data_IF_808881522454
#
_entry.id   IF_808881522454
#
_cell.length_a   1.000
_cell.length_b   1.000
_cell.length_c   1.000
_cell.angle_alpha   90.00
_cell.angle_beta   90.00
_cell.angle_gamma   90.00
#
_symmetry.space_group_name_H-M   'P 1'
#
loop_
_entity.id
_entity.type
_entity.pdbx_description
1 polymer ?
#
# COMPACT_ATOMS: atom_id res chain seq x y z
N UNK A 1 -8.24 3.95 -16.44
CA UNK A 1 -6.45 4.31 -16.12
C UNK A 1 -6.43 5.50 -17.04
N UNK A 2 -6.47 6.91 -16.73
CA UNK A 2 -5.73 8.10 -17.79
C UNK A 2 -4.70 7.51 -18.52
N UNK A 3 -4.65 7.54 -19.88
CA UNK A 3 -3.49 7.80 -20.45
C UNK A 3 -3.89 8.40 -21.36
N UNK A 4 -3.03 8.46 -22.86
CA UNK A 4 -2.86 8.88 -24.29
C UNK A 4 -1.95 8.13 -25.26
N UNK A 5 -2.72 7.65 -26.26
CA UNK A 5 -1.78 7.04 -27.45
C UNK A 5 -1.03 7.95 -28.58
N UNK A 6 -0.07 7.65 -28.75
CA UNK A 6 0.38 8.81 -30.17
C UNK A 6 1.28 7.56 -31.16
N UNK A 7 1.69 7.67 -32.20
CA UNK A 7 2.56 6.98 -33.22
C UNK A 7 3.82 7.07 -33.04
N UNK A 8 4.21 8.27 -32.54
CA UNK A 8 5.68 8.66 -32.17
C UNK A 8 5.65 9.74 -30.57
N UNK A 9 6.37 9.09 -29.79
CA UNK A 9 6.29 10.17 -28.79
C UNK A 9 7.64 10.74 -28.83
N UNK A 10 7.45 12.02 -28.94
CA UNK A 10 8.21 13.28 -28.72
C UNK A 10 8.20 13.50 -26.83
N UNK A 11 9.06 13.37 -26.36
CA UNK A 11 9.86 14.13 -25.13
C UNK A 11 10.54 15.37 -25.23
N UNK A 12 9.77 16.62 -24.21
CA UNK A 12 10.99 17.91 -24.22
C UNK A 12 12.07 17.49 -23.62
N UNK A 13 12.92 19.02 -23.87
CA UNK A 13 14.02 18.56 -22.94
C UNK A 13 13.79 18.54 -21.85
N UNK A 14 14.49 17.46 -21.36
CA UNK A 14 14.71 16.91 -19.66
C UNK A 14 15.60 17.60 -19.27
N UNK A 15 15.86 18.07 -17.97
CA UNK A 15 14.11 18.60 -17.15
C UNK A 15 13.59 19.35 -17.54
N UNK A 16 12.08 19.72 -17.71
CA UNK A 16 11.23 20.56 -18.00
C UNK A 16 10.19 21.39 -16.97
N UNK A 17 10.40 22.76 -17.33
CA UNK A 17 8.72 23.09 -15.76
C UNK A 17 8.15 23.42 -16.44
N UNK A 18 6.67 23.68 -16.08
CA UNK A 18 5.71 24.00 -17.10
C UNK A 18 4.78 24.66 -15.78
N UNK A 19 4.30 25.79 -15.84
CA UNK A 19 3.48 26.51 -15.09
C UNK A 19 1.75 26.22 -14.40
N UNK A 20 1.39 25.63 -13.91
CA UNK A 20 -0.28 25.60 -14.41
C UNK A 20 -1.25 26.06 -13.29
N UNK A 21 -1.99 26.38 -13.30
CA UNK A 21 -3.03 27.13 -12.09
C UNK A 21 -3.26 26.36 -11.17
N UNK A 22 -2.89 25.42 -10.75
CA UNK A 22 -3.19 24.35 -9.89
C UNK A 22 -1.80 24.17 -8.98
N UNK A 23 -0.36 24.56 -9.48
CA UNK A 23 1.15 24.36 -9.25
C UNK A 23 1.77 24.14 -10.49
N UNK A 24 2.83 23.71 -10.11
CA UNK A 24 3.94 23.75 -11.27
C UNK A 24 4.47 21.91 -11.33
N UNK A 25 4.33 21.70 -12.87
CA UNK A 25 4.92 20.46 -13.23
C UNK A 25 6.09 20.32 -13.62
N UNK A 26 7.08 19.56 -13.25
CA UNK A 26 8.47 19.27 -13.39
C UNK A 26 8.66 17.94 -13.65
N UNK A 27 8.65 17.63 -14.78
CA UNK A 27 8.99 16.55 -15.91
C UNK A 27 11.08 16.18 -15.56
N UNK A 28 11.19 15.39 -15.09
CA UNK A 28 12.43 15.69 -14.44
C UNK A 28 13.84 14.83 -15.25
N UNK A 29 13.04 13.43 -15.11
CA UNK A 29 13.83 12.72 -16.24
C UNK A 29 13.58 11.19 -16.61
N UNK A 30 13.75 10.86 -18.07
CA UNK A 30 13.15 9.14 -17.96
C UNK A 30 14.30 8.17 -18.11
N UNK A 31 13.64 7.39 -17.27
CA UNK A 31 14.55 5.94 -16.86
C UNK A 31 14.61 4.94 -17.92
N UNK A 32 15.03 4.08 -18.40
CA UNK A 32 14.67 3.04 -19.88
C UNK A 32 15.02 1.63 -19.27
N UNK A 33 14.18 0.75 -19.85
CA UNK A 33 14.53 -0.57 -18.58
C UNK A 33 15.54 -1.46 -19.22
N UNK A 34 16.40 -1.99 -18.53
CA UNK A 34 17.64 -2.66 -18.73
C UNK A 34 17.00 -4.09 -19.70
N UNK A 35 15.43 -4.51 -19.19
CA UNK A 35 14.95 -5.64 -19.31
C UNK A 35 13.79 -5.63 -20.53
N UNK A 36 13.48 -4.21 -20.75
CA UNK A 36 12.57 -4.06 -21.95
C UNK A 36 12.88 -2.81 -22.54
N UNK A 37 13.76 -3.07 -24.01
CA UNK A 37 13.51 -1.60 -24.47
C UNK A 37 13.10 -0.98 -24.98
N UNK A 38 11.41 -1.68 -25.10
CA UNK A 38 10.54 -1.03 -25.41
C UNK A 38 9.37 -0.39 -24.14
N UNK A 39 9.89 0.19 -22.72
CA UNK A 39 9.39 0.35 -21.58
C UNK A 39 10.44 1.49 -21.21
N UNK A 40 9.62 2.57 -20.88
CA UNK A 40 10.72 3.51 -19.37
C UNK A 40 9.38 4.37 -18.56
N UNK A 41 10.02 4.36 -17.80
CA UNK A 41 9.49 5.79 -16.98
C UNK A 41 9.58 7.21 -16.66
N UNK A 42 8.46 8.09 -17.33
CA UNK A 42 9.46 9.62 -17.10
C UNK A 42 8.89 9.69 -15.46
N UNK A 43 10.15 10.49 -14.85
CA UNK A 43 9.99 11.05 -13.47
C UNK A 43 9.47 12.37 -13.47
N UNK A 44 7.86 12.54 -12.87
CA UNK A 44 7.46 13.73 -13.02
C UNK A 44 7.28 14.48 -11.55
N UNK A 45 7.51 15.32 -10.81
CA UNK A 45 6.79 16.08 -9.49
C UNK A 45 6.35 17.66 -9.66
N UNK A 46 4.97 17.31 -9.07
CA UNK A 46 4.16 18.57 -9.15
C UNK A 46 4.34 19.10 -7.46
N UNK A 47 4.56 20.39 -8.13
CA UNK A 47 4.79 21.42 -6.99
C UNK A 47 3.26 22.39 -6.62
N UNK A 48 2.72 22.24 -5.48
CA UNK A 48 1.44 22.16 -5.41
C UNK A 48 1.65 24.13 -5.35
N UNK A 49 0.43 24.89 -5.89
CA UNK A 49 0.76 26.18 -5.12
C UNK A 49 0.24 26.82 -3.87
N UNK A 50 -0.19 25.73 -3.35
CA UNK A 50 -0.53 26.24 -1.73
C UNK A 50 0.93 25.48 -1.14
N UNK A 51 1.14 26.25 -0.12
CA UNK A 51 2.59 25.59 0.01
C UNK A 51 2.32 25.31 1.31
N UNK A 52 1.17 24.79 2.09
CA UNK A 52 1.21 23.75 2.79
C UNK A 52 0.97 22.56 2.49
N UNK A 53 0.91 21.93 1.39
CA UNK A 53 1.10 20.64 0.77
C UNK A 53 2.18 20.29 0.18
N UNK A 54 2.66 19.24 0.48
CA UNK A 54 3.82 18.54 0.05
C UNK A 54 3.90 18.06 -1.34
N UNK A 55 5.39 18.39 -1.62
CA UNK A 55 5.19 18.02 -3.05
C UNK A 55 4.85 16.50 -3.65
N UNK A 56 4.69 16.53 -5.04
CA UNK A 56 3.94 14.79 -5.16
C UNK A 56 4.82 14.65 -6.70
N UNK A 57 5.81 13.15 -6.28
CA UNK A 57 6.89 12.56 -7.07
C UNK A 57 5.44 11.55 -7.37
N UNK A 58 5.61 11.27 -8.93
CA UNK A 58 5.00 10.09 -9.42
C UNK A 58 5.88 9.41 -10.91
N UNK A 59 5.91 8.49 -11.35
CA UNK A 59 5.92 8.15 -12.46
C UNK A 59 4.99 7.97 -13.90
N UNK A 60 5.29 8.53 -15.13
CA UNK A 60 4.63 8.22 -15.90
C UNK A 60 5.16 6.97 -16.97
N UNK A 61 4.32 5.95 -16.96
CA UNK A 61 4.53 4.84 -17.80
C UNK A 61 4.64 4.94 -18.95
N UNK A 62 5.57 4.65 -20.32
CA UNK A 62 5.61 4.92 -21.23
C UNK A 62 5.92 3.28 -21.92
N UNK A 63 5.05 2.41 -22.62
CA UNK A 63 5.25 1.58 -23.69
C UNK A 63 4.89 1.99 -24.86
N UNK A 64 6.21 1.49 -25.61
CA UNK A 64 5.88 1.63 -27.61
C UNK A 64 5.46 -0.33 -27.51
N UNK A 65 5.14 0.05 -28.55
CA UNK A 65 4.58 -1.39 -29.37
C UNK A 65 5.55 -0.85 -30.73
N UNK A 66 6.42 -2.21 -31.14
CA UNK A 66 6.49 -1.74 -32.46
C UNK A 66 5.95 -2.00 -34.05
N UNK A 67 6.10 -1.54 -34.39
CA UNK A 67 5.40 -1.71 -36.19
C UNK A 67 5.44 -3.34 -36.35
N UNK A 68 4.28 -4.00 -36.48
CA UNK A 68 3.72 -5.25 -37.34
C UNK A 68 3.54 -5.27 -38.41
N UNK A 69 3.51 -6.69 -39.03
CA UNK A 69 2.63 -6.61 -40.50
C UNK A 69 1.43 -6.06 -40.61
N UNK A 70 1.07 -5.65 -39.59
CA UNK A 70 -1.00 -5.62 -39.46
C UNK A 70 -1.24 -4.81 -38.56
N UNK A 71 0.05 -3.68 -37.79
CA UNK A 71 0.00 -2.70 -37.04
C UNK A 71 1.18 -1.48 -36.91
N UNK A 72 0.36 -0.22 -37.07
CA UNK A 72 1.31 1.01 -36.90
C UNK A 72 2.24 0.72 -35.69
N UNK A 73 3.17 1.48 -35.48
CA UNK A 73 4.00 1.81 -34.38
C UNK A 73 2.91 2.64 -33.41
N UNK A 74 3.22 2.17 -32.19
CA UNK A 74 2.17 2.91 -31.16
C UNK A 74 3.05 3.03 -30.02
N UNK A 75 2.76 4.34 -29.22
CA UNK A 75 3.77 4.74 -27.52
C UNK A 75 2.33 4.85 -27.26
N UNK A 76 2.09 4.05 -26.04
CA UNK A 76 1.11 4.44 -24.78
C UNK A 76 1.66 5.33 -23.87
N UNK A 77 1.13 6.44 -23.21
CA UNK A 77 1.86 7.07 -21.91
C UNK A 77 0.60 7.06 -21.26
N UNK A 78 0.86 6.14 -19.98
CA UNK A 78 0.03 6.47 -18.70
C UNK A 78 0.14 6.55 -17.16
N UNK A 79 -0.31 6.71 -16.13
CA UNK A 79 0.22 6.68 -15.58
C UNK A 79 1.31 5.52 -14.53
N UNK A 80 2.06 5.18 -13.94
CA UNK A 80 2.50 4.19 -13.09
C UNK A 80 1.62 3.89 -11.95
N UNK A 81 1.20 2.83 -11.71
CA UNK A 81 0.52 2.14 -10.60
C UNK A 81 1.13 1.99 -9.49
N UNK A 82 2.42 1.90 -9.19
CA UNK A 82 2.77 1.80 -7.89
C UNK A 82 3.21 3.19 -7.61
N UNK A 83 2.98 4.35 -8.10
CA UNK A 83 3.54 5.45 -7.63
C UNK A 83 2.58 6.81 -8.02
N UNK A 84 1.26 5.78 -8.15
CA UNK A 84 -0.16 6.84 -7.97
C UNK A 84 -0.20 7.87 -7.05
N UNK A 85 -0.51 8.87 -7.91
CA UNK A 85 -0.97 10.13 -6.25
C UNK A 85 -1.96 10.46 -6.11
N UNK A 86 -2.68 11.07 -5.54
CA UNK A 86 -3.94 11.80 -5.25
C UNK A 86 -4.19 13.29 -5.71
N UNK A 87 -4.66 14.15 -5.82
CA UNK A 87 -5.97 13.73 -6.49
C UNK A 87 -5.23 13.49 -7.84
N UNK A 88 -6.19 12.45 -8.55
CA UNK A 88 -6.07 12.05 -10.15
C UNK A 88 -6.08 13.26 -11.34
N UNK A 89 -6.57 14.05 -10.79
CA UNK A 89 -6.91 14.91 -11.74
C UNK A 89 -5.67 15.52 -11.67
N UNK A 90 -4.35 15.39 -11.33
CA UNK A 90 -2.58 15.98 -11.16
C UNK A 90 -1.91 15.09 -12.24
N UNK A 91 -2.34 13.86 -12.41
CA UNK A 91 -1.87 12.89 -12.86
C UNK A 91 -2.44 13.02 -14.79
N UNK A 92 -4.27 13.17 -14.59
CA UNK A 92 -4.81 13.92 -15.88
C UNK A 92 -3.90 15.13 -16.71
N UNK A 93 -3.17 16.12 -15.77
CA UNK A 93 -2.78 17.20 -16.70
C UNK A 93 -1.50 16.99 -16.71
N UNK A 94 -0.63 16.17 -16.11
CA UNK A 94 0.69 15.71 -16.58
C UNK A 94 0.82 15.48 -18.11
N UNK A 95 -0.25 14.25 -18.29
CA UNK A 95 -0.63 13.56 -19.71
C UNK A 95 -0.73 14.76 -20.23
N UNK A 96 -1.90 15.65 -20.74
CA UNK A 96 -2.40 17.17 -21.26
C UNK A 96 -1.23 17.56 -21.94
N UNK A 97 -0.40 17.67 -20.42
CA UNK A 97 0.68 18.58 -21.09
C UNK A 97 1.86 17.84 -22.09
N UNK A 98 2.24 16.62 -21.50
CA UNK A 98 2.76 15.68 -22.32
C UNK A 98 1.80 15.58 -24.14
N UNK A 99 0.71 15.77 -24.09
CA UNK A 99 -0.25 15.43 -25.24
C UNK A 99 0.19 16.41 -26.16
N UNK A 100 0.29 17.81 -25.71
CA UNK A 100 0.42 19.07 -26.16
C UNK A 100 2.06 19.26 -26.98
N UNK A 101 2.95 18.71 -26.74
CA UNK A 101 4.62 17.85 -27.66
C UNK A 101 4.31 17.23 -28.61
N UNK A 102 2.95 16.43 -29.11
CA UNK A 102 2.82 15.20 -29.60
C UNK A 102 2.03 15.79 -30.84
N UNK A 103 2.91 15.54 -32.30
CA UNK A 103 2.56 16.29 -33.46
C UNK A 103 1.25 14.72 -34.10
N UNK A 104 0.84 14.07 -33.26
CA UNK A 104 -0.27 13.11 -33.54
C UNK A 104 -0.82 12.25 -32.35
N UNK A 105 -2.17 12.49 -32.02
CA UNK A 105 -2.67 11.97 -31.01
C UNK A 105 -3.74 10.57 -31.65
N UNK A 106 -3.53 9.34 -30.98
CA UNK A 106 -4.27 8.45 -31.45
C UNK A 106 -5.56 8.41 -31.20
N UNK A 107 -5.34 8.15 -29.17
CA UNK A 107 -6.82 8.01 -28.52
C UNK A 107 -6.12 8.78 -27.20
N UNK A 108 -7.31 8.92 -26.31
CA UNK A 108 -6.53 9.39 -25.68
C UNK A 108 -8.11 9.04 -24.11
N UNK A 109 -8.02 9.07 -22.70
CA UNK A 109 -9.18 8.72 -21.77
C UNK A 109 -8.44 9.74 -20.84
N UNK A 110 -8.84 10.52 -20.86
CA UNK A 110 -8.75 11.97 -19.85
C UNK A 110 -10.02 13.15 -19.71
N UNK A 111 -10.67 12.66 -20.20
CA UNK A 111 -12.40 13.02 -20.08
C UNK A 111 -12.53 13.74 -18.51
N UNK A 112 -13.30 14.96 -18.40
CA UNK A 112 -13.37 15.26 -17.25
C UNK A 112 -14.49 14.79 -16.62
N UNK A 113 -15.64 13.69 -17.27
CA UNK A 113 -16.59 13.42 -16.95
C UNK A 113 -17.33 13.00 -15.37
N UNK A 114 -16.15 12.61 -14.90
CA UNK A 114 -16.51 12.46 -13.22
C UNK A 114 -16.01 13.83 -11.99
N UNK A 115 -17.35 13.94 -11.69
CA UNK A 115 -17.23 14.76 -10.43
C UNK A 115 -16.48 13.97 -9.05
N UNK A 116 -15.04 14.56 -9.00
CA UNK A 116 -14.14 14.02 -8.44
C UNK A 116 -14.88 14.29 -6.89
N UNK A 117 -15.35 13.82 -6.18
CA UNK A 117 -15.50 14.55 -4.76
C UNK A 117 -14.31 15.13 -4.36
N UNK A 118 -13.36 16.10 -4.72
CA UNK A 118 -12.46 16.24 -3.95
C UNK A 118 -11.97 16.42 -2.58
N UNK A 119 -13.21 15.97 -1.77
CA UNK A 119 -13.20 15.47 -0.46
C UNK A 119 -13.11 13.85 -0.25
N UNK A 120 -11.77 13.95 -0.21
CA UNK A 120 -11.53 12.25 0.63
C UNK A 120 -12.51 12.46 1.85
N UNK A 121 -13.61 12.02 1.75
CA UNK A 121 -14.38 11.85 2.79
C UNK A 121 -14.00 11.42 4.10
N UNK A 122 -13.55 12.34 4.75
CA UNK A 122 -12.76 12.20 5.81
C UNK A 122 -12.77 11.08 6.91
N UNK A 123 -13.88 10.59 6.79
CA UNK A 123 -13.68 9.06 7.28
C UNK A 123 -13.36 7.90 6.20
N UNK A 124 -13.26 7.66 5.22
CA UNK A 124 -12.32 7.37 4.05
C UNK A 124 -10.65 7.60 4.63
N UNK A 125 -10.09 6.39 5.17
CA UNK A 125 -8.74 6.42 5.32
C UNK A 125 -7.63 5.49 4.68
N UNK A 126 -6.46 5.64 4.11
CA UNK A 126 -5.59 5.07 3.75
C UNK A 126 -5.07 4.62 5.07
N UNK A 127 -3.98 3.56 4.75
CA UNK A 127 -3.05 2.49 5.36
C UNK A 127 -2.03 3.60 6.01
N UNK A 128 -1.86 4.68 5.43
CA UNK A 128 -0.57 5.14 6.06
C UNK A 128 -1.66 6.67 6.87
N UNK A 129 -2.15 6.59 6.55
CA UNK A 129 -3.40 7.84 7.94
C UNK A 129 -3.08 6.81 9.51
N UNK A 130 -2.84 5.66 9.62
CA UNK A 130 -2.61 4.78 10.68
C UNK A 130 -1.22 4.45 11.03
N UNK A 131 -0.50 5.08 10.46
CA UNK A 131 1.53 4.93 10.48
C UNK A 131 1.28 6.17 12.00
N UNK A 132 1.00 7.23 12.33
CA UNK A 132 0.75 7.98 13.61
C UNK A 132 -0.44 7.71 13.92
N UNK A 133 -0.53 6.62 14.15
CA UNK A 133 -2.03 6.46 15.04
C UNK A 133 -2.65 7.45 16.63
N UNK A 134 -1.26 8.57 16.92
CA UNK A 134 -1.77 8.75 18.24
C UNK A 134 -2.39 10.69 17.67
N UNK A 135 -2.02 10.36 16.81
CA UNK A 135 -1.92 11.96 16.05
C UNK A 135 -3.57 11.50 15.50
N UNK A 136 -3.43 10.29 14.38
CA UNK A 136 -4.84 10.01 13.97
C UNK A 136 -6.21 10.36 15.08
N UNK A 137 -5.70 9.87 16.63
CA UNK A 137 -6.88 10.41 17.48
C UNK A 137 -6.91 11.35 18.06
N UNK A 138 -6.18 11.99 18.10
CA UNK A 138 -5.96 13.31 18.33
C UNK A 138 -6.93 14.38 17.87
N UNK A 139 -6.88 13.98 16.09
CA UNK A 139 -7.94 14.57 15.47
C UNK A 139 -9.05 13.94 15.13
N UNK A 140 -9.00 13.02 15.98
CA UNK A 140 -10.69 12.16 16.17
C UNK A 140 -11.32 12.82 17.33
N UNK A 141 -10.70 13.14 18.52
CA UNK A 141 -10.78 13.80 19.80
C UNK A 141 -12.10 14.41 19.78
N UNK A 142 -12.10 15.49 19.09
CA UNK A 142 -13.16 16.65 18.95
C UNK A 142 -14.51 15.97 18.52
N UNK A 143 -14.49 15.79 17.84
CA UNK A 143 -15.69 14.64 16.85
C UNK A 143 -16.23 13.96 17.40
N UNK A 144 -15.36 13.47 18.98
CA UNK A 144 -15.92 12.08 19.63
C UNK A 144 -16.61 12.74 20.85
N UNK A 145 -18.22 12.64 21.29
CA UNK A 145 -18.65 12.84 22.08
C UNK A 145 -17.94 12.39 23.99
N UNK A 146 -17.19 13.09 23.96
CA UNK A 146 -16.27 12.13 25.08
C UNK A 146 -16.31 13.42 26.46
N UNK A 147 -16.33 13.39 27.36
CA UNK A 147 -16.33 13.75 28.87
C UNK A 147 -14.89 12.66 29.18
N UNK A 148 -13.68 12.93 29.10
CA UNK A 148 -12.64 12.13 29.80
C UNK A 148 -12.71 12.61 31.43
N UNK A 149 -12.89 11.32 32.28
CA UNK A 149 -12.86 11.74 33.52
C UNK A 149 -10.88 11.88 33.61
N UNK A 150 -10.28 13.05 34.21
CA UNK A 150 -8.90 13.28 34.24
C UNK A 150 -8.73 12.33 35.92
N UNK A 151 -8.38 11.03 35.58
CA UNK A 151 -7.82 10.26 36.54
C UNK A 151 -6.30 10.61 37.00
N UNK A 152 -6.20 11.25 38.41
CA UNK A 152 -5.14 12.03 39.08
C UNK A 152 -3.95 11.00 39.30
N UNK A 153 -3.51 9.99 38.24
CA UNK A 153 -3.01 8.90 38.98
C UNK A 153 -1.74 7.97 37.82
N UNK A 154 -2.42 8.52 36.47
CA UNK A 154 -0.81 8.28 35.91
C UNK A 154 -1.04 8.93 34.76
N UNK A 155 0.04 9.86 35.20
CA UNK A 155 0.95 10.91 33.93
C UNK A 155 1.30 10.24 32.50
N UNK A 156 0.72 8.97 32.06
CA UNK A 156 1.37 8.76 30.76
C UNK A 156 0.35 7.14 30.33
N UNK A 157 -0.76 7.77 31.18
CA UNK A 157 -1.56 6.85 29.84
C UNK A 157 -2.15 7.49 29.10
N UNK A 158 -1.91 7.04 27.46
CA UNK A 158 -2.46 7.16 26.24
C UNK A 158 -4.04 7.29 26.64
N UNK A 159 -4.58 7.34 27.08
CA UNK A 159 -6.14 6.84 26.95
C UNK A 159 -6.68 6.98 25.87
N UNK A 160 -6.71 6.44 24.73
CA UNK A 160 -7.43 6.25 23.73
C UNK A 160 -9.03 6.30 23.87
N UNK A 161 -9.83 6.78 23.07
CA UNK A 161 -11.39 6.35 22.86
C UNK A 161 -11.10 5.36 23.00
N UNK A 162 -12.52 4.58 23.41
CA UNK A 162 -12.60 2.97 22.85
C UNK A 162 -12.81 2.85 21.72
N UNK A 163 -11.94 2.07 21.23
CA UNK A 163 -12.09 1.57 19.72
C UNK A 163 -12.72 -0.05 19.67
N UNK A 164 -13.32 0.22 18.52
CA UNK A 164 -13.87 -0.91 17.92
C UNK A 164 -13.70 -1.23 16.29
N UNK A 165 -13.45 -2.40 16.02
CA UNK A 165 -12.26 -3.01 14.99
C UNK A 165 -13.78 -3.78 14.30
N UNK A 166 -14.03 -3.97 13.44
CA UNK A 166 -14.77 -4.24 12.30
C UNK A 166 -14.08 -4.99 10.87
N UNK A 167 -13.73 -6.17 10.99
CA UNK A 167 -13.19 -6.46 9.73
C UNK A 167 -14.57 -7.67 8.85
N UNK A 168 -14.41 -6.87 7.71
CA UNK A 168 -15.25 -7.41 6.13
C UNK A 168 -16.32 -7.17 6.53
N UNK A 169 -17.14 -5.41 7.02
CA UNK A 169 -18.29 -5.20 7.54
C UNK A 169 -18.98 -5.30 6.43
N UNK A 170 -19.05 -5.89 5.47
CA UNK A 170 -19.82 -6.22 4.23
C UNK A 170 -20.88 -4.77 3.73
N UNK A 171 -22.17 -5.14 3.83
CA UNK A 171 -23.09 -3.77 3.77
C UNK A 171 -23.03 -3.15 5.26
N UNK A 172 -22.06 -3.18 6.39
CA UNK A 172 -21.93 -1.91 7.43
C UNK A 172 -23.55 -2.09 7.98
N UNK A 173 -24.34 -3.07 8.51
CA UNK A 173 -25.71 -2.83 9.31
C UNK A 173 -24.70 -2.77 10.53
N UNK A 174 -24.00 -3.99 10.84
CA UNK A 174 -23.27 -3.86 12.50
C UNK A 174 -22.58 -2.85 12.59
N UNK A 175 -21.44 -2.67 12.02
CA UNK A 175 -20.96 -1.15 12.18
C UNK A 175 -21.48 0.38 12.11
N UNK A 176 -22.36 0.20 11.37
CA UNK A 176 -23.27 1.42 11.48
C UNK A 176 -24.52 1.68 12.76
N UNK A 177 -24.38 0.20 12.90
CA UNK A 177 -25.68 0.66 14.04
C UNK A 177 -24.83 0.81 15.20
N UNK A 178 -23.57 -0.17 15.39
CA UNK A 178 -22.43 0.70 16.74
C UNK A 178 -22.49 1.95 16.57
N UNK A 179 -21.62 2.76 15.53
CA UNK A 179 -21.48 4.14 15.43
C UNK A 179 -22.80 5.10 16.12
N UNK A 180 -23.98 4.31 15.21
CA UNK A 180 -24.99 5.05 15.70
C UNK A 180 -25.26 5.50 17.36
N UNK A 181 -25.40 3.83 17.93
CA UNK A 181 -25.69 3.93 19.30
C UNK A 181 -24.71 3.81 20.10
N UNK A 182 -23.40 4.35 19.98
CA UNK A 182 -22.24 4.44 20.61
C UNK A 182 -21.31 5.37 19.91
N UNK A 183 -22.12 6.69 20.41
CA UNK A 183 -21.09 8.18 19.47
C UNK A 183 -19.89 8.66 20.21
N UNK A 184 -19.63 7.68 22.01
CA UNK A 184 -18.60 7.85 22.33
C UNK A 184 -17.41 7.15 21.79
N UNK A 185 -17.95 5.87 20.73
CA UNK A 185 -16.53 4.85 20.74
C UNK A 185 -16.07 5.29 19.19
N UNK A 186 -15.35 5.48 19.14
CA UNK A 186 -14.57 5.42 17.84
C UNK A 186 -14.56 3.40 17.04
N UNK A 187 -15.21 3.88 15.36
CA UNK A 187 -15.71 2.85 15.37
C UNK A 187 -14.50 2.42 13.41
N UNK A 188 -13.62 1.45 13.75
CA UNK A 188 -13.39 1.51 12.66
C UNK A 188 -13.34 0.19 11.79
N UNK A 189 -13.40 0.23 10.65
CA UNK A 189 -14.42 -0.73 9.70
C UNK A 189 -13.44 -1.21 8.52
N UNK A 190 -13.02 -2.47 8.19
CA UNK A 190 -11.88 -3.08 6.96
C UNK A 190 -12.80 -3.66 6.10
N UNK A 191 -12.72 -3.55 4.64
CA UNK A 191 -13.73 -3.94 3.33
C UNK A 191 -12.85 -4.09 2.56
N UNK A 192 -12.17 -5.17 1.87
CA UNK A 192 -11.65 -5.25 0.37
C UNK A 192 -12.58 -5.33 -0.59
N UNK A 193 -13.70 -5.42 -0.51
CA UNK A 193 -14.79 -5.15 -1.50
C UNK A 193 -15.44 -4.11 -1.55
N UNK A 194 -14.87 -3.30 -2.85
CA UNK A 194 -15.05 -1.48 -3.12
C UNK A 194 -16.08 -1.46 -3.17
N UNK A 195 -17.34 -1.82 -3.48
CA UNK A 195 -18.45 -1.14 -4.00
C UNK A 195 -19.12 -1.40 -2.57
N UNK A 196 -19.03 -1.97 -1.70
CA UNK A 196 -18.98 -2.28 -0.03
C UNK A 196 -18.76 -1.34 0.73
N UNK A 197 -17.42 -0.79 0.46
CA UNK A 197 -17.14 0.50 1.10
C UNK A 197 -18.07 1.71 0.85
N UNK A 198 -17.62 1.75 -0.96
CA UNK A 198 -18.30 2.77 -0.93
C UNK A 198 -20.19 3.16 -0.62
N UNK A 199 -20.65 2.36 -0.69
CA UNK A 199 -22.06 2.09 -0.25
C UNK A 199 -22.55 2.07 1.62
N UNK A 200 -21.16 1.88 2.18
CA UNK A 200 -21.10 2.29 3.50
C UNK A 200 -20.43 3.77 3.77
N UNK A 201 -19.89 4.26 3.13
CA UNK A 201 -19.16 5.44 3.00
C UNK A 201 -20.65 6.40 2.38
N UNK A 202 -21.17 6.28 1.59
CA UNK A 202 -22.35 7.25 1.49
C UNK A 202 -23.32 7.07 2.70
N UNK A 203 -23.99 6.01 3.20
CA UNK A 203 -24.22 5.74 4.62
C UNK A 203 -23.54 6.75 5.68
N UNK A 204 -22.68 6.49 5.65
CA UNK A 204 -21.79 7.41 7.14
C UNK A 204 -21.91 8.61 6.96
N UNK A 205 -21.92 9.45 5.28
CA UNK A 205 -22.41 10.69 5.07
C UNK A 205 -23.86 11.21 5.18
N UNK A 206 -25.03 10.25 4.96
CA UNK A 206 -25.92 10.51 5.06
C UNK A 206 -26.66 10.50 6.65
N UNK A 207 -26.27 9.84 7.27
CA UNK A 207 -26.17 9.70 8.95
C UNK A 207 -25.84 10.75 9.75
N UNK A 208 -24.59 11.57 9.14
CA UNK A 208 -23.34 12.28 9.35
C UNK A 208 -22.76 11.68 10.73
N UNK A 209 -22.33 10.38 10.26
CA UNK A 209 -21.84 10.01 11.25
C UNK A 209 -20.00 10.60 11.25
N UNK A 210 -19.51 10.81 13.09
CA UNK A 210 -18.40 11.35 13.11
C UNK A 210 -17.22 10.55 13.42
N UNK A 211 -17.63 9.32 14.40
CA UNK A 211 -17.15 8.51 15.36
C UNK A 211 -17.34 7.17 14.68
N UNK A 212 -16.60 7.46 13.49
CA UNK A 212 -15.97 6.31 11.97
C UNK A 212 -15.14 5.96 11.31
N UNK A 213 -13.95 5.44 10.98
CA UNK A 213 -13.18 5.07 9.90
C UNK A 213 -13.29 4.19 9.36
N UNK A 214 -13.49 3.58 8.11
CA UNK A 214 -13.24 2.86 6.81
C UNK A 214 -11.79 3.08 5.66
N UNK A 215 -11.45 1.85 5.70
CA UNK A 215 -10.53 1.85 4.70
C UNK A 215 -10.76 0.36 3.86
N UNK A 216 -10.35 0.05 2.68
CA UNK A 216 -10.15 -1.03 2.05
C UNK A 216 -8.54 -1.43 2.29
N UNK A 217 -8.52 -2.51 3.22
CA UNK A 217 -7.41 -2.80 3.63
C UNK A 217 -7.61 -4.17 4.26
N UNK A 218 -6.57 -5.31 4.05
CA UNK A 218 -6.35 -6.45 4.70
C UNK A 218 -6.01 -6.36 6.68
N UNK A 219 -6.94 -6.91 6.52
CA UNK A 219 -6.89 -6.84 8.66
C UNK A 219 -5.88 -7.25 9.54
N UNK A 220 -5.11 -8.80 8.59
CA UNK A 220 -4.15 -8.87 9.26
C UNK A 220 -2.71 -8.23 8.77
N UNK A 221 -2.46 -7.74 8.36
CA UNK A 221 -1.52 -6.10 7.78
C UNK A 221 -1.75 -5.30 8.77
N UNK A 222 -3.03 -4.57 8.87
CA UNK A 222 -3.89 -3.81 9.26
C UNK A 222 -3.61 -3.70 11.07
N UNK A 223 -3.61 -5.05 11.64
CA UNK A 223 -3.37 -4.98 13.43
C UNK A 223 -1.96 -5.74 13.58
N UNK A 224 -1.03 -5.86 12.12
CA UNK A 224 0.23 -5.74 12.48
C UNK A 224 0.67 -4.37 13.01
N UNK A 225 0.40 -3.31 11.86
CA UNK A 225 0.70 -1.74 12.58
C UNK A 225 -0.05 -1.58 13.21
N UNK A 226 -1.13 -1.56 14.10
CA UNK A 226 -1.44 -1.07 15.00
C UNK A 226 -0.49 -1.25 16.36
N UNK A 227 -0.93 -0.32 17.56
CA UNK A 227 0.25 -0.14 18.65
C UNK A 227 -0.67 -1.16 19.29
N UNK A 228 0.03 -1.82 20.44
CA UNK A 228 0.04 -2.88 21.41
C UNK A 228 -1.84 -2.14 22.53
N UNK A 229 -2.77 -3.22 22.48
CA UNK A 229 -3.15 -2.60 23.54
C UNK A 229 -4.19 -1.42 23.25
N UNK A 230 -4.70 -1.24 22.25
CA UNK A 230 -5.52 -0.15 21.53
C UNK A 230 -7.07 -0.37 21.61
N UNK A 231 -7.28 -1.60 21.16
CA UNK A 231 -8.31 -2.12 20.64
C UNK A 231 -9.12 -2.35 21.95
N UNK A 232 -10.66 -2.27 21.94
CA UNK A 232 -11.91 -2.42 23.09
C UNK A 232 -12.44 -4.12 22.49
N UNK A 233 -12.88 -3.87 21.06
CA UNK A 233 -13.39 -5.18 20.64
C UNK A 233 -12.80 -4.96 19.22
N UNK A 234 -12.76 -6.65 19.04
CA UNK A 234 -12.98 -7.22 17.23
C UNK A 234 -14.08 -7.81 17.19
N UNK A 235 -14.26 -7.47 15.38
CA UNK A 235 -15.55 -8.07 15.44
C UNK A 235 -15.30 -8.74 13.90
N UNK A 236 -15.64 -10.20 13.73
CA UNK A 236 -15.61 -11.10 12.59
C UNK A 236 -16.50 -11.40 12.52
N UNK A 237 -17.35 -11.29 11.37
CA UNK A 237 -18.83 -11.81 11.32
C UNK A 237 -18.89 -12.55 10.22
N UNK A 238 -19.06 -13.47 10.06
CA UNK A 238 -19.43 -14.34 9.10
C UNK A 238 -18.20 -14.25 7.75
N UNK A 239 -17.22 -14.63 8.19
CA UNK A 239 -15.99 -14.48 7.24
C UNK A 239 -16.41 -16.00 6.30
N UNK A 240 -16.16 -15.52 4.91
CA UNK A 240 -16.15 -17.22 4.75
C UNK A 240 -14.90 -18.08 4.88
N UNK A 241 -15.77 -19.24 5.00
CA UNK A 241 -14.92 -20.27 5.76
C UNK A 241 -13.75 -20.83 4.95
N UNK A 242 -13.97 -20.98 3.67
CA UNK A 242 -12.82 -21.41 3.02
C UNK A 242 -12.86 -22.84 3.15
N UNK A 243 -13.56 -24.00 3.21
CA UNK A 243 -13.24 -25.33 3.24
C UNK A 243 -12.47 -26.24 2.89
N UNK A 244 -12.28 -25.53 1.21
CA UNK A 244 -10.92 -26.19 0.83
C UNK A 244 -9.52 -25.81 0.39
N UNK A 245 -9.56 -24.68 0.91
CA UNK A 245 -8.55 -23.66 1.21
C UNK A 245 -8.48 -22.96 2.66
N UNK A 246 -8.16 -23.75 3.87
CA UNK A 246 -8.16 -23.34 4.94
C UNK A 246 -7.18 -22.65 5.75
N UNK A 247 -6.02 -22.12 4.67
CA UNK A 247 -5.12 -20.97 4.69
C UNK A 247 -5.55 -19.87 4.45
N UNK A 248 -7.04 -19.88 3.78
CA UNK A 248 -7.39 -18.30 3.23
C UNK A 248 -8.37 -17.75 4.46
N UNK A 249 -8.07 -18.56 5.74
CA UNK A 249 -9.42 -17.94 6.32
C UNK A 249 -8.97 -16.92 7.22
N UNK A 250 -9.45 -15.63 7.60
CA UNK A 250 -8.91 -14.87 8.55
C UNK A 250 -8.33 -15.12 9.42
N UNK A 251 -8.80 -15.90 10.97
CA UNK A 251 -8.03 -16.99 11.62
C UNK A 251 -7.60 -17.69 11.37
N UNK A 252 -5.86 -17.06 12.18
CA UNK A 252 -5.05 -18.03 11.87
C UNK A 252 -4.21 -17.94 13.19
N UNK A 253 -2.95 -18.23 13.76
CA UNK A 253 -2.24 -18.01 14.44
C UNK A 253 -1.93 -16.79 14.91
N UNK A 254 -0.80 -16.54 13.53
CA UNK A 254 -0.57 -14.75 13.47
C UNK A 254 -1.60 -13.72 13.66
N UNK A 255 -3.09 -14.06 13.39
CA UNK A 255 -4.20 -13.59 13.74
C UNK A 255 -4.47 -13.43 15.20
N UNK A 256 -4.43 -13.98 15.44
CA UNK A 256 -4.68 -14.43 17.10
C UNK A 256 -3.65 -13.54 17.86
N UNK A 257 -2.40 -14.04 17.36
CA UNK A 257 -1.58 -13.68 18.49
C UNK A 257 -1.55 -11.51 18.08
N UNK A 258 -1.59 -11.09 16.63
CA UNK A 258 -1.91 -9.30 16.61
C UNK A 258 -3.11 -9.25 17.31
N UNK A 259 -4.25 -9.85 17.32
CA UNK A 259 -5.33 -9.54 17.91
C UNK A 259 -5.21 -9.34 19.44
N UNK A 260 -4.92 -10.63 19.98
CA UNK A 260 -4.31 -10.38 21.52
C UNK A 260 -3.67 -9.40 21.95
N UNK A 261 -2.11 -9.19 21.41
CA UNK A 261 -1.16 -8.11 21.50
C UNK A 261 -2.50 -6.30 20.72
N UNK A 262 -3.33 -6.04 19.85
CA UNK A 262 -3.46 -5.35 19.93
C UNK A 262 -4.57 -5.08 20.76
N UNK A 263 -5.42 -6.03 21.51
CA UNK A 263 -6.96 -6.17 22.54
C UNK A 263 -5.97 -5.53 23.89
N UNK A 264 -6.84 -4.26 24.17
CA UNK A 264 -6.62 -3.81 25.58
C UNK A 264 -7.04 -5.36 26.64
N UNK A 265 -6.73 -5.14 27.91
CA UNK A 265 -7.18 -6.76 28.93
C UNK A 265 -8.62 -6.83 29.05
N UNK A 266 -9.28 -7.34 29.46
CA UNK A 266 -10.82 -7.80 28.79
C UNK A 266 -11.26 -7.26 27.77
N UNK A 267 -10.69 -6.60 26.86
CA UNK A 267 -11.24 -6.39 25.47
C UNK A 267 -11.32 -7.92 24.67
N UNK A 268 -12.54 -7.67 23.88
CA UNK A 268 -12.70 -8.91 23.34
C UNK A 268 -12.47 -9.19 21.84
N UNK A 269 -12.45 -10.38 21.29
CA UNK A 269 -12.37 -10.94 19.55
C UNK A 269 -13.73 -11.28 19.76
N UNK A 270 -14.27 -11.24 18.84
CA UNK A 270 -15.81 -12.17 18.42
C UNK A 270 -15.72 -12.96 17.26
N UNK A 271 -15.96 -13.80 16.90
CA UNK A 271 -16.40 -14.43 15.41
C UNK A 271 -17.34 -15.01 15.55
N UNK A 272 -18.52 -14.52 14.95
CA UNK A 272 -19.75 -15.05 14.45
C UNK A 272 -19.63 -16.14 13.15
N UNK A 273 -20.23 -17.13 13.13
CA UNK A 273 -19.69 -18.09 11.79
C UNK A 273 -21.29 -19.26 11.77
N UNK A 274 -21.99 -19.42 10.26
CA UNK A 274 -22.88 -20.39 9.70
C UNK A 274 -21.82 -21.78 9.90
N UNK A 275 -20.89 -21.58 9.65
CA UNK A 275 -20.03 -22.90 9.13
C UNK A 275 -19.78 -23.40 10.48
N UNK A 276 -19.95 -24.78 11.25
CA UNK A 276 -19.60 -25.39 11.75
C UNK A 276 -18.09 -25.63 11.67
N UNK A 277 -17.75 -26.02 10.63
CA UNK A 277 -16.09 -26.42 10.52
C UNK A 277 -15.36 -25.54 10.80
N UNK A 278 -15.57 -24.34 10.28
CA UNK A 278 -14.96 -22.63 10.64
C UNK A 278 -14.84 -22.59 12.11
N UNK A 279 -16.31 -22.50 12.73
CA UNK A 279 -16.14 -22.36 14.46
C UNK A 279 -15.10 -23.67 15.33
N UNK A 280 -15.22 -24.57 14.78
CA UNK A 280 -14.26 -26.39 15.27
C UNK A 280 -12.50 -25.92 15.48
N UNK A 281 -12.66 -24.95 13.77
CA UNK A 281 -11.30 -24.86 13.58
C UNK A 281 -10.90 -23.84 14.32
N UNK A 282 -11.42 -22.44 14.67
CA UNK A 282 -10.99 -21.78 15.40
C UNK A 282 -11.07 -21.66 16.89
N UNK A 283 -12.24 -22.82 17.69
CA UNK A 283 -11.82 -23.79 18.71
C UNK A 283 -10.37 -24.76 18.77
N UNK A 284 -10.54 -25.29 18.10
CA UNK A 284 -9.04 -25.38 17.93
C UNK A 284 -7.36 -24.76 18.30
N UNK A 285 -7.69 -23.32 17.62
CA UNK A 285 -6.82 -22.42 17.38
C UNK A 285 -6.29 -21.70 19.10
N UNK A 286 -8.02 -21.70 19.64
CA UNK A 286 -7.84 -21.19 20.59
C UNK A 286 -6.86 -21.95 21.78
N UNK A 287 -7.49 -22.95 21.27
CA UNK A 287 -6.22 -24.25 22.18
C UNK A 287 -5.11 -23.62 22.45
N UNK A 288 -4.52 -23.17 21.47
CA UNK A 288 -2.66 -22.13 21.34
C UNK A 288 -2.73 -21.17 22.18
N UNK A 289 -3.52 -20.26 22.15
CA UNK A 289 -3.32 -19.06 22.81
C UNK A 289 -4.50 -18.99 24.11
N UNK A 290 -4.17 -20.40 25.12
CA UNK A 290 -4.86 -20.17 26.40
C UNK A 290 -3.71 -19.25 27.45
N UNK A 291 -2.96 -18.75 27.08
CA UNK A 291 -2.21 -17.76 28.17
C UNK A 291 -2.86 -16.67 27.77
N UNK A 292 -3.19 -16.08 26.82
CA UNK A 292 -3.38 -14.55 25.67
C UNK A 292 -5.21 -14.59 26.13
N UNK A 293 -5.69 -15.76 25.98
CA UNK A 293 -6.98 -15.31 25.90
C UNK A 293 -8.20 -16.35 27.13
N UNK A 294 -9.35 -16.07 27.68
CA UNK A 294 -10.25 -16.88 27.93
C UNK A 294 -11.02 -17.07 26.67
N UNK A 295 -11.69 -18.00 26.42
CA UNK A 295 -12.64 -18.59 25.35
C UNK A 295 -13.95 -18.89 26.30
N UNK A 296 -15.20 -18.16 25.65
CA UNK A 296 -16.20 -18.74 25.51
C UNK A 296 -17.10 -18.94 24.30
N UNK A 297 -18.17 -19.71 24.09
CA UNK A 297 -18.94 -20.12 23.18
C UNK A 297 -20.33 -20.46 23.39
N UNK A 298 -20.98 -20.12 22.06
CA UNK A 298 -22.51 -20.21 22.05
C UNK A 298 -23.09 -20.69 20.71
N UNK A 299 -24.28 -20.97 20.88
CA UNK A 299 -25.11 -21.43 19.43
C UNK A 299 -26.17 -20.55 19.42
N UNK A 300 -26.63 -19.82 18.60
CA UNK A 300 -27.79 -19.14 18.22
C UNK A 300 -27.78 -17.42 18.91
N UNK A 301 -26.61 -17.24 19.58
CA UNK A 301 -26.79 -16.16 20.57
C UNK A 301 -27.34 -14.68 19.85
N UNK A 302 -28.19 -14.56 20.72
CA UNK A 302 -28.56 -13.25 20.00
C UNK A 302 -28.13 -11.83 19.99
N UNK A 303 -28.06 -11.19 19.33
CA UNK A 303 -27.81 -9.98 19.17
C UNK A 303 -28.49 -8.66 18.87
N UNK A 304 -27.27 -7.72 19.16
CA UNK A 304 -28.44 -6.40 19.28
C UNK A 304 -29.32 -5.47 17.75
N UNK A 305 -28.39 -6.29 17.05
CA UNK A 305 -28.36 -6.04 15.49
C UNK A 305 -28.16 -7.01 14.70
N UNK A 306 -29.29 -7.70 13.84
CA UNK A 306 -28.75 -8.54 12.93
C UNK A 306 -28.28 -8.17 11.44
N UNK A 307 -27.25 -9.02 11.09
CA UNK A 307 -26.25 -8.79 9.96
C UNK A 307 -27.52 -9.41 8.20
N UNK A 308 -26.78 -9.06 7.61
CA UNK A 308 -27.80 -8.94 6.48
C UNK A 308 -27.40 -10.58 6.21
N UNK A 309 -26.00 -11.03 6.91
CA UNK A 309 -25.95 -12.78 6.58
C UNK A 309 -26.70 -13.21 8.00
N UNK A 310 -26.94 -13.07 8.89
CA UNK A 310 -27.61 -13.19 9.93
C UNK A 310 -29.25 -13.74 9.54
N UNK A 311 -30.09 -12.60 8.80
CA UNK A 311 -31.40 -12.31 8.23
C UNK A 311 -31.11 -13.45 7.07
N UNK A 312 -30.03 -13.26 6.34
CA UNK A 312 -30.76 -14.47 5.89
C UNK A 312 -30.69 -16.34 6.43
N UNK A 313 -29.67 -16.50 6.68
CA UNK A 313 -29.25 -17.53 7.40
C UNK A 313 -30.56 -18.10 8.48
N UNK A 314 -30.77 -17.12 9.39
CA UNK A 314 -32.49 -17.36 10.38
C UNK A 314 -33.40 -17.99 9.26
N UNK A 315 -33.24 -17.00 8.14
CA UNK A 315 -34.81 -17.73 6.93
C UNK A 315 -34.70 -19.24 6.93
N UNK A 316 -33.49 -19.24 6.43
CA UNK A 316 -32.90 -20.84 6.45
C UNK A 316 -32.79 -21.71 6.88
N UNK A 317 -33.23 -21.71 8.38
CA UNK A 317 -32.87 -21.74 9.66
C UNK A 317 -31.42 -22.78 9.89
N UNK A 318 -30.57 -22.03 9.79
CA UNK A 318 -29.18 -22.70 9.61
C UNK A 318 -28.60 -21.77 11.50
N UNK A 319 -27.78 -23.08 11.75
CA UNK A 319 -27.45 -22.76 13.25
C UNK A 319 -26.12 -21.83 12.93
N UNK A 320 -26.23 -20.76 13.84
CA UNK A 320 -25.06 -19.75 14.23
C UNK A 320 -23.93 -20.30 15.73
N UNK A 321 -23.11 -20.27 15.16
CA UNK A 321 -21.98 -20.42 15.93
C UNK A 321 -20.94 -19.01 16.51
N UNK A 322 -21.31 -18.79 17.58
CA UNK A 322 -20.81 -17.73 18.03
C UNK A 322 -19.17 -18.02 19.39
N UNK A 323 -17.99 -17.47 18.90
CA UNK A 323 -17.04 -17.46 19.74
C UNK A 323 -16.09 -16.34 20.07
N UNK A 324 -16.23 -16.27 21.56
CA UNK A 324 -15.28 -15.32 21.83
C UNK A 324 -14.46 -15.62 22.56
N UNK A 325 -13.48 -14.81 22.49
CA UNK A 325 -11.86 -14.82 22.93
C UNK A 325 -11.48 -13.61 23.68
N UNK A 326 -11.47 -13.82 25.13
CA UNK A 326 -11.16 -12.30 25.92
C UNK A 326 -9.85 -12.11 26.48
N UNK A 327 -8.91 -11.42 26.16
CA UNK A 327 -7.73 -10.99 26.11
C UNK A 327 -7.42 -10.75 27.65
N UNK A 328 -6.44 -11.55 28.82
CA UNK A 328 -6.38 -11.52 29.84
C UNK A 328 -5.27 -10.97 30.18
N UNK A 329 -4.05 -9.93 29.16
CA UNK A 329 -2.98 -9.75 29.76
C UNK A 329 -2.71 -8.66 28.74
N UNK A 330 -1.97 -7.10 29.50
CA UNK A 330 -1.35 -6.13 28.92
C UNK A 330 -0.36 -6.57 27.83
N UNK A 331 -0.41 -6.41 26.97
CA UNK A 331 0.70 -6.41 26.04
C UNK A 331 1.95 -5.95 26.22
N UNK A 332 3.04 -5.94 25.57
CA UNK A 332 3.95 -5.05 25.57
C UNK A 332 4.09 -3.73 24.42
N UNK A 333 4.34 -2.51 24.92
CA UNK A 333 3.85 -1.79 23.35
C UNK A 333 4.79 -2.19 22.50
N UNK A 334 4.61 -1.93 21.31
CA UNK A 334 4.96 -2.50 20.06
C UNK A 334 5.70 -0.86 18.93
N UNK A 335 6.70 -0.86 18.93
CA UNK A 335 7.49 0.67 17.92
C UNK A 335 7.37 -0.61 16.81
N UNK A 336 7.30 0.43 15.57
CA UNK A 336 7.41 0.25 14.13
C UNK A 336 8.13 0.47 13.55
N UNK A 337 9.38 0.33 14.35
CA UNK A 337 11.35 1.23 14.32
C UNK A 337 11.72 -0.04 13.49
N UNK A 338 10.82 -0.15 12.26
CA UNK A 338 12.38 -0.11 11.14
C UNK A 338 12.35 0.59 10.46
N UNK A 339 13.95 0.51 10.11
CA UNK A 339 14.86 1.09 9.25
C UNK A 339 14.74 0.61 7.60
N UNK A 340 14.85 1.57 7.05
CA UNK A 340 14.43 1.48 5.50
C UNK A 340 15.64 2.10 4.56
N UNK A 341 16.46 2.85 5.57
CA UNK A 341 17.73 3.49 4.82
C UNK A 341 18.71 2.59 4.38
N UNK A 342 20.07 3.04 2.87
CA UNK A 342 20.30 2.02 2.03
C UNK A 342 21.57 2.11 2.83
N UNK A 343 21.87 1.59 3.93
CA UNK A 343 23.33 1.30 4.87
C UNK A 343 23.83 0.32 4.72
N UNK A 344 25.62 0.18 4.87
CA UNK A 344 26.39 -1.10 4.61
C UNK A 344 26.18 -1.45 6.22
N UNK A 345 27.11 -2.19 6.43
CA UNK A 345 27.23 -3.03 7.79
C UNK A 345 27.92 -2.06 8.76
N UNK A 346 28.66 -1.02 7.98
CA UNK A 346 29.58 0.57 8.75
C UNK A 346 29.16 1.12 8.44
N UNK A 347 27.88 1.49 8.36
CA UNK A 347 26.75 2.57 8.18
C UNK A 347 27.20 3.59 7.02
N UNK A 348 27.85 3.15 5.68
CA UNK A 348 28.10 3.95 4.69
C UNK A 348 26.99 3.81 3.67
N UNK A 349 27.02 5.26 2.77
CA UNK A 349 25.71 4.71 1.84
C UNK A 349 26.05 3.72 0.80
N UNK A 350 25.44 2.57 0.36
CA UNK A 350 25.22 1.77 -0.65
C UNK A 350 25.13 2.45 -2.09
N UNK A 351 25.53 1.75 -3.09
CA UNK A 351 24.96 2.03 -4.01
C UNK A 351 24.91 0.79 -5.44
N UNK A 352 23.71 1.56 -6.30
CA UNK A 352 23.54 0.62 -7.43
C UNK A 352 24.69 0.10 -8.45
N UNK A 353 25.24 -0.70 -8.58
CA UNK A 353 26.18 -1.13 -9.42
C UNK A 353 25.30 -1.68 -11.36
N UNK A 354 25.45 -1.18 -11.98
CA UNK A 354 23.96 -1.80 -13.09
C UNK A 354 25.18 -2.30 -13.80
N UNK A 355 26.04 -3.01 -14.16
CA UNK A 355 26.86 -4.15 -14.71
C UNK A 355 26.43 -5.69 -14.33
N UNK A 356 25.60 -5.52 -12.90
CA UNK A 356 26.04 -6.95 -12.66
C UNK A 356 24.79 -7.51 -11.75
N UNK A 357 23.67 -6.66 -12.56
CA UNK A 357 22.20 -6.77 -12.21
C UNK A 357 21.66 -7.96 -12.99
N UNK A 358 20.79 -8.67 -11.93
CA UNK A 358 19.89 -10.10 -13.09
C UNK A 358 18.84 -9.98 -11.84
N UNK A 359 17.84 -10.07 -13.51
CA UNK A 359 16.38 -10.36 -12.29
C UNK A 359 16.54 -11.11 -11.37
N UNK A 360 15.98 -11.30 -10.29
CA UNK A 360 16.26 -12.38 -9.13
C UNK A 360 14.96 -12.37 -8.44
N UNK A 361 14.37 -13.64 -8.17
CA UNK A 361 12.91 -13.99 -6.70
C UNK A 361 13.92 -14.80 -6.04
N UNK A 362 13.90 -14.41 -5.08
CA UNK A 362 14.06 -14.94 -3.45
C UNK A 362 12.89 -15.17 -2.95
N UNK A 363 12.62 -16.29 -1.92
CA UNK A 363 11.29 -16.56 -1.69
C UNK A 363 11.84 -17.66 -0.47
N UNK A 364 11.23 -17.21 0.73
CA UNK A 364 11.97 -17.65 2.13
C UNK A 364 10.60 -18.06 2.69
N UNK A 365 10.49 -18.96 3.83
CA UNK A 365 8.98 -19.30 4.20
C UNK A 365 7.55 -18.14 4.52
N UNK A 366 8.20 -17.01 4.48
CA UNK A 366 7.08 -16.04 4.95
C UNK A 366 7.29 -14.97 4.27
N UNK A 367 8.14 -14.30 3.78
CA UNK A 367 8.32 -13.56 2.93
C UNK A 367 9.09 -13.46 1.51
N UNK A 368 8.65 -12.76 0.16
CA UNK A 368 9.82 -13.15 -0.55
C UNK A 368 10.88 -11.30 -1.21
N UNK A 369 11.52 -11.23 -2.30
CA UNK A 369 11.71 -10.51 -2.31
C UNK A 369 12.13 -11.00 -3.94
N UNK A 370 12.27 -9.88 -4.83
CA UNK A 370 11.99 -10.24 -6.39
C UNK A 370 12.77 -8.93 -7.42
N UNK A 371 13.43 -8.79 -7.64
CA UNK A 371 14.40 -7.71 -8.23
C UNK A 371 13.68 -8.01 -9.92
N UNK A 372 12.80 -6.90 -10.05
CA UNK A 372 11.92 -7.16 -11.20
C UNK A 372 12.67 -6.53 -12.16
N UNK A 373 13.35 -5.14 -12.54
CA UNK A 373 14.28 -4.34 -13.42
C UNK A 373 15.17 -3.10 -12.88
N UNK A 374 15.89 -2.87 -13.56
CA UNK A 374 16.53 -1.73 -13.49
C UNK A 374 16.43 -0.97 -14.26
N UNK A 375 16.36 0.54 -14.04
CA UNK A 375 16.04 1.38 -15.44
C UNK A 375 17.10 2.44 -15.28
N UNK A 376 17.40 2.89 -16.33
CA UNK A 376 18.62 3.84 -16.90
C UNK A 376 18.43 4.91 -17.17
N UNK A 377 19.00 6.12 -16.75
CA UNK A 377 18.80 7.38 -17.19
C UNK A 377 19.29 7.15 -18.75
N UNK A 378 18.51 8.11 -20.17
CA UNK A 378 18.78 8.13 -21.43
C UNK A 378 20.50 7.93 -21.80
N UNK A 379 21.27 9.14 -20.70
CA UNK A 379 22.93 8.78 -21.15
C UNK A 379 23.76 7.62 -21.20
N UNK A 380 22.70 6.41 -21.08
CA UNK A 380 23.44 4.93 -20.84
C UNK A 380 22.88 4.23 -22.16
N UNK A 381 22.04 4.45 -22.78
CA UNK A 381 21.57 4.20 -24.19
C UNK A 381 21.88 4.83 -25.51
N UNK A 382 23.17 4.74 -25.65
CA UNK A 382 24.10 4.79 -26.53
C UNK A 382 24.17 3.22 -27.47
N UNK A 383 23.26 3.05 -27.86
CA UNK A 383 22.72 1.78 -28.68
C UNK A 383 24.14 1.53 -29.48
N UNK A 384 24.69 0.22 -29.36
CA UNK A 384 25.88 -0.69 -30.13
C UNK A 384 25.19 -0.90 -31.40
N UNK A 385 23.75 -0.86 -31.96
CA UNK A 385 23.63 -0.75 -33.41
C UNK A 385 23.46 0.69 -34.34
N UNK A 386 24.72 1.32 -33.88
CA UNK A 386 25.04 2.47 -35.05
C UNK A 386 26.63 2.13 -35.70
N UNK A 387 27.06 0.84 -36.26
CA UNK A 387 28.19 0.03 -37.13
C UNK A 387 27.32 -0.61 -38.21
N UNK A 388 26.98 1.02 -39.98
CA UNK A 388 27.25 0.83 -40.81
C UNK A 388 26.77 2.20 -41.93
N UNK A 389 27.53 2.39 -42.22
CA UNK A 389 27.33 3.88 -43.37
C UNK A 389 27.76 4.95 -42.41
N UNK A 390 28.75 5.74 -42.09
CA UNK A 390 29.46 6.75 -42.98
C UNK A 390 30.75 7.00 -43.12
N UNK A 391 31.25 6.68 -44.15
CA UNK A 391 33.15 7.11 -44.28
C UNK A 391 32.81 8.68 -44.58
N UNK A 392 33.31 9.42 -43.86
CA UNK A 392 33.32 10.94 -44.30
C UNK A 392 34.68 11.24 -42.79
N UNK A 393 35.51 11.87 -42.96
CA UNK A 393 36.05 12.22 -41.73
C UNK A 393 35.90 13.19 -41.23
N UNK A 394 36.01 13.15 -39.18
CA UNK A 394 35.59 14.13 -38.77
C UNK A 394 36.75 13.49 -37.17
N UNK A 395 37.21 14.54 -36.80
CA UNK A 395 37.46 13.83 -35.55
C UNK A 395 37.72 13.44 -34.49
N UNK A 396 38.26 12.66 -34.19
CA UNK A 396 37.87 11.63 -33.06
C UNK A 396 38.11 12.79 -31.28
N UNK A 397 36.73 12.53 -31.50
CA UNK A 397 36.44 12.94 -29.52
C UNK A 397 37.03 11.60 -28.63
N UNK A 398 37.51 11.73 -28.37
CA UNK A 398 37.98 10.51 -26.91
C UNK A 398 36.60 10.43 -26.58
N UNK A 399 36.06 9.55 -26.43
CA UNK A 399 34.60 9.25 -25.52
C UNK A 399 35.71 8.73 -24.46
N UNK A 400 35.73 9.03 -23.33
CA UNK A 400 36.28 8.80 -21.71
C UNK A 400 35.32 7.45 -21.95
N UNK A 401 35.20 6.33 -21.89
CA UNK A 401 34.63 5.01 -21.40
C UNK A 401 34.82 5.80 -19.74
N UNK A 402 33.62 5.98 -18.73
CA UNK A 402 33.51 6.03 -17.34
C UNK A 402 33.78 4.71 -16.70
N UNK A 403 34.84 4.74 -16.48
CA UNK A 403 35.28 3.36 -15.26
C UNK A 403 34.36 2.59 -14.82
N UNK A 404 34.70 1.19 -14.31
CA UNK A 404 33.42 0.30 -14.54
C UNK A 404 33.21 -0.25 -12.99
N UNK A 405 33.98 0.78 -12.02
CA UNK A 405 33.65 0.98 -10.67
C UNK A 405 33.11 2.45 -10.16
N UNK A 406 32.34 2.93 -11.07
CA UNK A 406 31.60 4.71 -11.15
C UNK A 406 30.28 4.63 -10.49
N UNK A 407 29.75 4.39 -9.51
CA UNK A 407 28.28 4.57 -9.48
C UNK A 407 27.52 5.78 -10.78
N UNK A 408 26.11 4.78 -11.08
CA UNK A 408 25.67 5.73 -12.05
C UNK A 408 24.91 6.89 -11.69
N UNK A 409 25.20 7.91 -12.16
CA UNK A 409 24.83 8.94 -11.30
C UNK A 409 23.21 9.26 -10.81
N UNK A 410 22.19 8.45 -11.87
CA UNK A 410 20.83 7.92 -11.76
C UNK A 410 20.48 6.80 -12.15
N UNK A 411 19.58 5.87 -11.55
CA UNK A 411 19.12 4.76 -11.63
C UNK A 411 17.82 4.29 -10.83
N UNK A 412 17.05 3.40 -11.38
CA UNK A 412 16.04 3.36 -10.81
C UNK A 412 15.82 1.61 -10.47
N UNK A 413 15.80 1.20 -9.29
CA UNK A 413 15.89 -0.48 -9.22
C UNK A 413 14.29 -0.44 -8.91
N UNK A 414 13.46 -1.74 -9.65
CA UNK A 414 12.24 -2.22 -9.40
C UNK A 414 12.27 -3.55 -8.35
N UNK A 415 11.69 -3.35 -7.50
CA UNK A 415 11.64 -4.56 -6.52
C UNK A 415 10.01 -4.62 -6.03
N UNK A 416 9.72 -6.02 -5.73
CA UNK A 416 8.32 -6.51 -5.02
C UNK A 416 8.85 -7.35 -3.78
N UNK A 417 7.91 -7.34 -2.75
CA UNK A 417 8.82 -8.02 -1.41
C UNK A 417 7.45 -7.94 -0.64
N UNK A 418 7.84 -8.51 0.62
CA UNK A 418 7.10 -8.40 1.45
C UNK A 418 6.35 -10.00 1.79
N UNK A 419 5.54 -9.48 2.29
CA UNK A 419 4.14 -10.77 2.51
C UNK A 419 3.33 -11.34 1.26
N UNK A 420 3.47 -12.10 0.86
CA UNK A 420 2.80 -13.20 0.06
C UNK A 420 1.33 -12.61 -0.11
N UNK A 421 0.80 -12.19 0.53
CA UNK A 421 -0.71 -12.21 0.20
C UNK A 421 -0.70 -10.72 0.15
N UNK A 422 -0.15 -9.80 0.73
CA UNK A 422 0.33 -8.57 0.63
C UNK A 422 1.60 -8.03 0.14
N UNK A 423 1.69 -8.28 -1.08
CA UNK A 423 2.92 -7.70 -2.38
C UNK A 423 3.42 -6.29 -2.04
N UNK A 424 4.60 -5.61 -1.78
CA UNK A 424 4.75 -4.50 -1.89
C UNK A 424 5.81 -4.04 -3.22
N UNK A 425 5.22 -3.36 -4.70
CA UNK A 425 5.94 -2.87 -5.16
C UNK A 425 6.50 -1.86 -5.11
N UNK A 426 7.91 -1.27 -5.24
CA UNK A 426 8.46 -0.08 -4.58
C UNK A 426 9.57 0.08 -5.76
N UNK A 427 10.09 1.35 -5.79
CA UNK A 427 11.50 1.96 -6.50
C UNK A 427 12.28 2.33 -5.70
N UNK A 428 13.57 1.96 -5.91
CA UNK A 428 14.22 2.40 -5.17
C UNK A 428 15.46 3.50 -6.60
N UNK A 429 15.02 4.65 -5.65
CA UNK A 429 15.66 5.80 -6.42
C UNK A 429 17.35 5.91 -6.32
N UNK A 430 18.31 6.03 -7.22
CA UNK A 430 19.76 6.17 -6.80
C UNK A 430 19.92 7.36 -7.48
N UNK A 431 20.38 8.35 -7.13
CA UNK A 431 20.98 9.49 -7.61
C UNK A 431 22.51 9.82 -6.90
N UNK A 432 22.60 11.11 -5.90
CA UNK A 432 23.86 11.16 -4.58
C UNK A 432 23.74 10.08 -3.84
N UNK A 433 22.46 9.33 -3.46
CA UNK A 433 21.92 8.68 -2.07
C UNK A 433 21.08 7.41 -2.78
N UNK A 434 20.81 6.38 -2.10
CA UNK A 434 19.85 5.95 -2.25
C UNK A 434 18.34 5.64 -1.47
N UNK A 435 17.31 6.40 -1.52
CA UNK A 435 16.16 6.15 -1.15
C UNK A 435 15.44 5.15 -1.98
N UNK A 436 14.17 5.04 -1.03
CA UNK A 436 12.63 4.44 -1.79
C UNK A 436 12.23 5.19 -2.06
N UNK A 437 11.55 5.20 -3.25
CA UNK A 437 10.87 6.42 -4.04
C UNK A 437 9.76 6.98 -3.62
N UNK A 438 9.34 8.05 -3.03
CA UNK A 438 7.98 8.62 -2.66
C UNK A 438 7.71 8.46 -1.27
N UNK A 439 7.97 7.34 -0.79
CA UNK A 439 7.53 6.54 0.43
C UNK A 439 8.35 5.30 0.83
N UNK A 440 8.59 5.24 2.59
CA UNK A 440 9.55 3.94 2.40
C UNK A 440 8.17 2.81 2.39
N UNK A 441 8.68 1.26 2.29
CA UNK A 441 7.51 0.22 2.60
C UNK A 441 6.81 0.28 3.58
N UNK A 442 6.10 -0.10 4.24
CA UNK A 442 4.83 -0.24 5.38
C UNK A 442 6.21 -1.11 6.65
N UNK A 443 5.94 -0.48 7.94
CA UNK A 443 6.61 -0.44 8.50
C UNK A 443 6.49 -2.13 8.72
N UNK A 444 6.31 -3.32 8.39
CA UNK A 444 5.94 -4.67 9.00
C UNK A 444 7.35 -5.66 9.39
N UNK A 445 7.54 -6.18 10.06
CA UNK A 445 8.60 -7.19 10.15
C UNK A 445 9.07 -8.01 9.03
N UNK A 446 8.24 -8.97 8.13
CA UNK A 446 8.33 -8.81 6.78
C UNK A 446 8.66 -8.63 5.90
N UNK A 447 8.28 -6.81 5.72
CA UNK A 447 8.95 -5.68 4.83
C UNK A 447 10.02 -5.77 5.07
N UNK A 448 10.61 -5.39 6.67
CA UNK A 448 12.46 -4.98 6.75
C UNK A 448 13.25 -6.37 6.72
N UNK A 449 12.35 -7.24 7.12
CA UNK A 449 13.21 -8.92 6.79
C UNK A 449 13.57 -8.76 4.94
N UNK A 450 12.54 -7.90 4.01
CA UNK A 450 13.09 -8.51 2.60
C UNK A 450 13.91 -7.29 2.40
N UNK A 451 13.50 -5.97 3.09
CA UNK A 451 14.61 -4.68 2.94
C UNK A 451 16.48 -5.38 3.32
N UNK A 452 16.55 -5.76 4.71
CA UNK A 452 17.48 -6.08 4.86
C UNK A 452 18.39 -7.33 3.61
N UNK A 453 17.32 -8.23 3.27
CA UNK A 453 17.99 -8.89 2.06
C UNK A 453 17.99 -8.16 0.63
N UNK A 454 17.59 -6.89 0.19
CA UNK A 454 17.60 -6.34 -0.25
C UNK A 454 19.54 -5.55 -0.03
N UNK A 455 19.60 -5.35 0.83
CA UNK A 455 21.04 -4.08 1.58
C UNK A 455 21.98 -5.80 1.18
N UNK A 456 21.64 -6.66 1.34
CA UNK A 456 23.16 -7.40 1.64
C UNK A 456 23.15 -8.37 -0.30
N UNK A 457 22.25 -8.26 -0.69
CA UNK A 457 22.21 -8.21 -2.59
C UNK A 457 22.87 -7.08 -3.00
N UNK A 458 22.78 -5.58 -2.57
CA UNK A 458 23.47 -4.29 -3.18
C UNK A 458 25.03 -4.94 -2.86
N UNK A 459 25.20 -4.46 -1.36
CA UNK A 459 26.49 -4.99 -0.85
C UNK A 459 27.25 -6.30 -1.68
N UNK A 460 26.59 -6.84 -1.89
CA UNK A 460 27.08 -8.09 -2.91
C UNK A 460 27.22 -7.98 -4.20
N UNK A 461 27.60 -6.23 -4.82
CA UNK A 461 26.32 -6.33 -5.76
C UNK A 461 25.98 -7.34 -7.13
N UNK A 462 24.43 -7.98 -6.02
CA UNK A 462 23.56 -8.86 -6.93
C UNK A 462 24.44 -9.92 -6.95
N UNK A 463 25.17 -10.49 -6.34
CA UNK A 463 25.65 -12.00 -6.35
C UNK A 463 25.34 -12.59 -5.01
N UNK A 464 24.10 -13.80 -5.51
CA UNK A 464 23.06 -14.46 -5.13
C UNK A 464 24.34 -15.34 -4.01
N UNK A 465 24.51 -15.31 -3.07
CA UNK A 465 24.74 -16.64 -2.07
C UNK A 465 24.00 -17.89 -2.35
N UNK A 466 25.15 -19.14 -3.09
CA UNK A 466 23.77 -20.38 -2.70
C UNK A 466 23.88 -20.70 -1.08
N UNK A 467 22.81 -20.43 -0.74
CA UNK A 467 22.53 -20.91 0.75
C UNK A 467 22.31 -22.43 0.70
N UNK A 468 22.91 -23.19 1.05
CA UNK A 468 23.09 -24.09 1.17
C UNK A 468 21.70 -25.34 1.48
#
# INVERSE_FOLDING_TARGET
MPHFKTTQLKLPNLPLRVAHPLGEFCFVQNFHSTQNPNFSLLQVSFIPKDSTKNTKKFFLEIKTRPKSKDKLQETIVRFDKNSRISPVEILKNALKILMDFQDSILTHNLNSKGIALEHKLPFIKSIEDFLDFENLLNLQKPKLKLEFPQNPMSSDSKDFPQIWLEIGFGSGRHLLHNAKNHPEILHIGLEIHFPSLEQVARQIGLHNLQNILILSYDARIFLELLPSNVLDKIFVHFPVPWDKQPNRRILSEAFLQQSARTLKPQGHLQLRTDSLEYFNYAKTLAQNFTTEFTTHSQINADEAITSKYEARWKRENKTLYNLEFFALRHSNERKLDFAFDFLDSHSQPLYLYPKNFQKTKIVQDNYFLHLEDLLLEDSAYFSPYQTAQNKSNKPRIQESFRDSNTPHSSCLLKCSFGDFNYPQTRYVLQTDSMEYFRETPLPTYLNHQAHLRLLELIQNNFKISKES
#
